data_IF_419763829498
#
_entry.id   IF_419763829498
#
_cell.length_a   1.000
_cell.length_b   1.000
_cell.length_c   1.000
_cell.angle_alpha   90.00
_cell.angle_beta   90.00
_cell.angle_gamma   90.00
#
_symmetry.space_group_name_H-M   'P 1'
#
loop_
_entity.id
_entity.type
_entity.pdbx_description
1 polymer ?
#
# COMPACT_ATOMS: atom_id res chain seq x y z
N UNK A 1 -10.96 -55.21 -44.71
CA UNK A 1 -11.58 -53.78 -44.13
C UNK A 1 -10.04 -52.84 -43.26
N UNK A 2 -10.06 -51.75 -43.58
CA UNK A 2 -9.03 -51.67 -42.89
C UNK A 2 -9.46 -50.77 -41.91
N UNK A 3 -8.95 -50.64 -40.14
CA UNK A 3 -9.32 -49.57 -39.32
C UNK A 3 -9.16 -48.55 -39.40
N UNK A 4 -9.58 -47.43 -39.49
CA UNK A 4 -8.82 -45.72 -39.25
C UNK A 4 -8.48 -45.49 -38.15
N UNK A 5 -7.27 -44.60 -38.16
CA UNK A 5 -6.58 -44.53 -36.73
C UNK A 5 -7.25 -42.91 -35.86
N UNK A 6 -7.14 -42.95 -34.91
CA UNK A 6 -7.05 -42.05 -34.13
C UNK A 6 -7.59 -40.20 -34.71
N UNK A 7 -8.56 -39.68 -33.90
CA UNK A 7 -9.06 -38.40 -33.59
C UNK A 7 -8.13 -38.80 -32.25
N UNK A 8 -7.25 -38.11 -31.55
CA UNK A 8 -6.89 -38.01 -30.39
C UNK A 8 -5.51 -36.70 -30.21
N UNK A 9 -6.02 -35.64 -30.57
CA UNK A 9 -5.74 -34.20 -30.69
C UNK A 9 -5.75 -33.15 -30.14
N UNK A 10 -7.39 -33.26 -29.92
CA UNK A 10 -8.09 -31.74 -29.62
C UNK A 10 -8.14 -31.81 -27.67
N UNK A 11 -8.11 -33.10 -26.87
CA UNK A 11 -7.91 -32.98 -26.03
C UNK A 11 -6.73 -32.34 -25.00
N UNK A 12 -6.07 -32.54 -25.36
CA UNK A 12 -4.07 -32.59 -24.55
C UNK A 12 -3.87 -30.77 -24.91
N UNK A 13 -4.06 -30.27 -25.71
CA UNK A 13 -4.44 -28.80 -26.52
C UNK A 13 -5.25 -28.17 -25.62
N UNK A 14 -6.64 -28.24 -25.31
CA UNK A 14 -6.99 -27.73 -24.39
C UNK A 14 -6.64 -27.46 -22.93
N UNK A 15 -5.75 -28.70 -22.24
CA UNK A 15 -5.34 -28.52 -21.34
C UNK A 15 -3.73 -27.75 -20.97
N UNK A 16 -3.00 -27.74 -21.98
CA UNK A 16 -1.94 -26.94 -21.97
C UNK A 16 -2.25 -25.45 -22.61
N UNK A 17 -3.17 -25.00 -22.91
CA UNK A 17 -3.83 -23.48 -22.61
C UNK A 17 -4.64 -23.11 -21.45
N UNK A 18 -5.16 -24.01 -21.10
CA UNK A 18 -5.31 -24.19 -19.72
C UNK A 18 -4.50 -23.70 -18.43
N UNK A 19 -3.51 -24.27 -18.78
CA UNK A 19 -2.14 -24.66 -17.91
C UNK A 19 -1.36 -23.60 -18.12
N UNK A 20 -1.58 -22.69 -19.29
CA UNK A 20 -0.84 -21.23 -19.71
C UNK A 20 -1.66 -20.22 -19.08
N UNK A 21 -3.08 -20.36 -19.02
CA UNK A 21 -3.80 -19.38 -18.63
C UNK A 21 -3.95 -18.98 -17.11
N UNK A 22 -4.03 -20.60 -16.52
CA UNK A 22 -3.55 -20.35 -14.96
C UNK A 22 -2.19 -20.15 -14.32
N UNK A 23 -1.14 -20.15 -15.41
CA UNK A 23 0.25 -19.61 -15.27
C UNK A 23 0.28 -18.14 -15.35
N UNK A 24 -0.47 -17.43 -16.21
CA UNK A 24 -0.29 -15.97 -16.41
C UNK A 24 -1.25 -15.38 -15.51
N UNK A 25 -2.69 -15.74 -15.06
CA UNK A 25 -3.09 -15.23 -13.60
C UNK A 25 -1.91 -15.31 -12.53
N UNK A 26 -1.36 -16.40 -12.35
CA UNK A 26 -0.26 -16.35 -11.41
C UNK A 26 0.51 -15.56 -10.89
N UNK A 27 1.13 -15.55 -12.56
CA UNK A 27 2.13 -14.33 -12.45
C UNK A 27 1.62 -13.06 -12.52
N UNK A 28 0.41 -12.12 -12.52
CA UNK A 28 -0.55 -11.53 -12.68
C UNK A 28 -0.23 -10.76 -11.00
N UNK A 29 -1.11 -11.89 -10.49
CA UNK A 29 -1.13 -11.72 -9.00
C UNK A 29 0.26 -11.80 -8.25
N UNK A 30 1.12 -12.14 -8.80
CA UNK A 30 2.87 -11.89 -8.23
C UNK A 30 2.98 -10.55 -8.49
N UNK A 31 2.87 -10.10 -9.68
CA UNK A 31 3.23 -8.55 -10.00
C UNK A 31 2.25 -7.65 -8.91
N UNK A 32 0.41 -7.63 -9.00
CA UNK A 32 0.04 -6.85 -7.95
C UNK A 32 0.65 -6.68 -6.61
N UNK A 33 1.08 -7.73 -6.02
CA UNK A 33 1.39 -7.77 -4.68
C UNK A 33 2.90 -7.42 -4.98
N UNK A 34 3.75 -7.74 -5.57
CA UNK A 34 5.24 -6.90 -5.89
C UNK A 34 5.32 -5.32 -6.30
N UNK A 35 4.19 -4.97 -7.00
CA UNK A 35 3.72 -3.56 -7.15
C UNK A 35 3.15 -2.87 -6.32
N UNK A 36 2.14 -3.39 -5.54
CA UNK A 36 1.60 -2.91 -4.83
C UNK A 36 0.15 -2.38 -5.55
N UNK A 37 -0.59 -1.47 -4.70
CA UNK A 37 -1.74 -1.00 -5.63
C UNK A 37 -0.85 0.68 -6.90
N UNK A 38 -0.14 1.32 -6.30
CA UNK A 38 0.14 2.20 -7.04
C UNK A 38 0.96 1.56 -8.07
N UNK A 39 1.70 0.96 -8.87
CA UNK A 39 2.62 -0.02 -9.46
C UNK A 39 1.53 -0.49 -10.18
N UNK A 40 0.40 -1.52 -9.45
CA UNK A 40 -0.41 -2.13 -10.23
C UNK A 40 -1.27 -0.91 -11.64
N UNK A 41 -1.43 0.41 -10.85
CA UNK A 41 -2.07 1.31 -12.02
C UNK A 41 -1.13 1.62 -13.01
N UNK A 42 0.12 1.99 -13.04
CA UNK A 42 1.08 2.15 -13.62
C UNK A 42 1.24 0.83 -14.65
N UNK A 43 1.10 -0.33 -14.08
CA UNK A 43 1.44 -1.70 -14.89
C UNK A 43 -0.27 -1.03 -16.17
N UNK A 44 -1.22 -1.66 -15.24
CA UNK A 44 -2.48 -0.81 -16.09
C UNK A 44 -2.38 -0.36 -17.17
N UNK A 45 -2.01 1.06 -17.02
CA UNK A 45 -2.10 2.06 -17.86
C UNK A 45 -1.10 1.65 -18.69
N UNK A 46 0.28 1.25 -18.70
CA UNK A 46 1.57 0.58 -19.94
C UNK A 46 0.98 -0.80 -20.57
N UNK A 47 0.07 -1.57 -20.03
CA UNK A 47 -0.74 -2.65 -21.10
C UNK A 47 -1.90 -2.57 -21.76
N UNK A 48 -2.47 -1.03 -21.33
CA UNK A 48 -3.07 -0.29 -22.09
C UNK A 48 -3.04 -0.24 -23.38
N UNK A 49 -1.75 0.17 -23.67
CA UNK A 49 -0.84 0.84 -24.88
C UNK A 49 -0.69 -0.35 -25.84
N UNK A 50 0.26 -0.18 -26.87
CA UNK A 50 0.84 -1.42 -27.80
C UNK A 50 1.45 -2.01 -26.84
N UNK A 51 1.95 -2.35 -25.52
CA UNK A 51 2.17 -3.76 -25.02
C UNK A 51 3.52 -3.44 -24.72
N UNK A 52 4.50 -2.03 -25.14
CA UNK A 52 5.57 -1.54 -25.00
C UNK A 52 5.54 -1.17 -23.58
N UNK A 53 6.49 -1.07 -22.48
CA UNK A 53 6.68 -0.48 -20.92
C UNK A 53 7.42 0.49 -20.93
N UNK A 54 6.97 2.22 -20.78
CA UNK A 54 7.28 2.81 -20.57
C UNK A 54 7.91 3.23 -19.42
N UNK A 55 8.98 2.60 -18.58
CA UNK A 55 9.92 2.96 -17.46
C UNK A 55 9.55 3.98 -17.12
N UNK A 56 9.94 5.24 -18.03
CA UNK A 56 10.00 6.83 -17.83
C UNK A 56 8.37 7.81 -17.89
N UNK A 57 7.40 7.00 -17.55
CA UNK A 57 6.00 7.67 -17.17
C UNK A 57 6.02 8.39 -16.26
N UNK A 58 5.74 10.05 -16.68
CA UNK A 58 5.59 10.61 -15.33
C UNK A 58 4.66 10.10 -13.88
N UNK A 59 5.43 10.13 -12.70
CA UNK A 59 4.34 9.61 -11.35
C UNK A 59 3.19 10.69 -11.56
N UNK A 60 2.05 10.20 -11.00
CA UNK A 60 0.53 11.09 -10.78
C UNK A 60 0.57 11.39 -9.49
N UNK A 61 0.73 12.95 -9.59
CA UNK A 61 0.05 13.86 -7.72
C UNK A 61 -0.89 13.01 -7.38
N UNK A 62 -0.60 12.67 -5.82
CA UNK A 62 -1.57 12.12 -5.08
C UNK A 62 -1.40 13.53 -4.05
N UNK A 63 -2.80 13.07 -3.23
CA UNK A 63 -2.64 14.17 -2.41
C UNK A 63 -3.12 13.49 -1.12
N UNK A 64 -2.50 13.25 0.19
CA UNK A 64 -2.75 12.55 1.35
C UNK A 64 -1.95 13.08 2.56
N UNK A 65 -2.45 12.44 3.43
CA UNK A 65 -1.83 13.09 4.83
C UNK A 65 -0.73 12.55 5.13
N UNK A 66 0.45 13.09 5.81
CA UNK A 66 1.62 11.67 6.11
C UNK A 66 1.62 11.84 7.54
N UNK A 67 1.44 11.25 8.49
CA UNK A 67 2.30 10.58 9.69
C UNK A 67 3.57 10.57 9.71
N UNK A 68 4.01 10.47 10.73
CA UNK A 68 5.74 9.91 11.09
C UNK A 68 5.65 9.59 12.48
N UNK A 69 5.71 8.78 12.94
CA UNK A 69 6.14 8.04 14.33
C UNK A 69 7.80 7.63 14.41
N UNK A 70 8.13 9.15 15.06
CA UNK A 70 9.69 8.87 15.51
C UNK A 70 10.06 8.18 16.73
N UNK A 71 10.79 7.28 16.91
CA UNK A 71 11.50 6.77 18.05
C UNK A 71 12.27 7.75 19.27
N UNK A 72 11.67 8.31 20.16
CA UNK A 72 13.02 9.31 20.72
C UNK A 72 14.35 8.92 21.22
N UNK A 73 15.43 9.12 20.73
CA UNK A 73 16.23 8.91 21.69
C UNK A 73 16.65 7.48 20.90
N UNK A 74 16.48 6.97 19.64
CA UNK A 74 16.94 6.07 18.82
C UNK A 74 18.24 5.41 19.34
N UNK A 75 19.04 5.99 18.38
CA UNK A 75 20.90 5.48 18.75
C UNK A 75 21.30 5.24 20.13
N UNK A 76 20.96 6.36 21.26
CA UNK A 76 21.03 5.62 22.79
C UNK A 76 20.04 4.57 23.16
N UNK A 77 18.98 3.98 22.81
CA UNK A 77 18.52 2.80 22.72
C UNK A 77 18.63 1.65 22.12
N UNK A 78 19.25 1.76 20.80
CA UNK A 78 20.21 1.00 20.10
C UNK A 78 21.62 0.57 20.45
N UNK A 79 22.12 1.54 21.59
CA UNK A 79 22.99 1.46 22.19
C UNK A 79 23.54 0.47 23.32
N UNK A 80 22.46 0.78 24.18
CA UNK A 80 21.62 -0.28 25.39
C UNK A 80 21.19 -1.33 25.01
N UNK A 81 20.44 -1.28 24.26
CA UNK A 81 19.71 -2.88 23.67
C UNK A 81 20.21 -3.70 22.95
N UNK A 82 21.52 -3.47 22.22
CA UNK A 82 22.06 -4.02 21.24
C UNK A 82 21.55 -4.82 20.74
N UNK A 83 21.46 -6.71 20.92
CA UNK A 83 20.64 -7.85 20.50
C UNK A 83 18.85 -7.06 19.94
N UNK A 84 19.00 -7.04 21.46
CA UNK A 84 17.00 -6.86 21.39
C UNK A 84 16.55 -5.65 20.71
N UNK A 85 17.56 -4.60 19.98
CA UNK A 85 16.77 -3.64 19.51
C UNK A 85 15.86 -3.92 18.35
N UNK A 86 15.65 -5.45 18.06
CA UNK A 86 14.83 -6.12 17.22
C UNK A 86 14.09 -6.12 17.70
N UNK A 87 13.48 -6.89 19.02
CA UNK A 87 12.38 -7.14 19.65
C UNK A 87 11.70 -5.60 19.62
N UNK A 88 12.27 -4.79 20.50
CA UNK A 88 11.81 -3.06 20.61
C UNK A 88 11.32 -2.81 19.42
N UNK A 89 12.18 -2.44 18.52
CA UNK A 89 11.35 -1.77 16.98
C UNK A 89 10.64 -2.45 16.27
N UNK A 90 10.41 -3.73 16.29
CA UNK A 90 9.15 -5.14 16.02
C UNK A 90 8.38 -5.23 16.75
N UNK A 91 8.18 -4.46 17.97
CA UNK A 91 6.89 -4.58 18.70
C UNK A 91 6.73 -2.60 18.98
N UNK A 92 7.00 -2.03 18.57
CA UNK A 92 6.45 -0.52 17.95
C UNK A 92 6.06 -0.35 17.15
N UNK A 93 6.37 -1.14 15.59
CA UNK A 93 5.76 -1.51 14.24
C UNK A 93 4.97 -1.95 14.42
N UNK A 94 4.75 -2.88 15.37
CA UNK A 94 3.43 -4.05 15.38
C UNK A 94 2.27 -3.30 16.06
N UNK A 95 2.48 -2.41 16.61
CA UNK A 95 1.67 -1.11 17.53
C UNK A 95 1.21 0.25 15.98
N UNK A 96 2.35 0.39 15.20
CA UNK A 96 2.18 1.33 14.68
C UNK A 96 1.05 0.87 13.19
N UNK A 97 1.68 -0.14 12.59
CA UNK A 97 1.05 -1.11 11.61
C UNK A 97 -0.65 -1.32 11.99
N UNK A 98 -0.88 -1.98 13.12
CA UNK A 98 -1.99 -2.30 13.40
C UNK A 98 -2.61 -1.65 13.69
N UNK A 99 -2.46 -0.13 13.91
CA UNK A 99 -3.43 1.09 14.38
C UNK A 99 -3.61 1.88 13.17
N UNK A 100 -2.66 2.35 12.57
CA UNK A 100 -2.96 2.90 11.00
C UNK A 100 -3.98 2.18 9.88
N UNK A 101 -3.39 0.65 9.79
CA UNK A 101 -4.34 0.55 8.57
C UNK A 101 -5.96 -0.44 9.16
N UNK A 102 -6.20 -0.04 10.64
CA UNK A 102 -7.27 -0.45 11.45
C UNK A 102 -8.11 1.15 10.97
N UNK A 103 -7.54 2.03 10.36
CA UNK A 103 -8.18 3.51 10.72
C UNK A 103 -7.38 4.14 9.26
N UNK A 104 -7.72 2.83 8.01
CA UNK A 104 -7.66 2.85 6.77
C UNK A 104 -6.45 3.66 6.47
N UNK A 105 -5.24 3.45 6.91
CA UNK A 105 -4.06 4.19 6.38
C UNK A 105 -3.13 2.93 5.80
N UNK A 106 -1.85 3.41 5.26
CA UNK A 106 -1.17 2.55 5.15
C UNK A 106 0.25 3.17 5.30
N UNK A 107 1.27 2.27 6.27
CA UNK A 107 2.63 2.36 6.54
C UNK A 107 3.24 1.70 5.77
N UNK A 108 3.90 2.98 4.76
CA UNK A 108 4.86 2.95 3.75
C UNK A 108 6.45 2.22 3.89
N UNK A 109 7.26 3.00 4.88
CA UNK A 109 8.24 3.03 4.89
C UNK A 109 8.70 2.87 6.10
N UNK A 110 9.78 2.06 6.91
CA UNK A 110 10.54 1.81 8.09
C UNK A 110 11.95 2.63 7.71
N UNK A 111 12.21 3.75 8.44
CA UNK A 111 13.15 4.46 8.14
C UNK A 111 14.56 4.40 9.52
N UNK A 112 14.34 3.37 9.97
CA UNK A 112 15.41 2.93 10.99
C UNK A 112 14.40 3.49 12.32
N UNK A 113 14.46 5.19 12.34
CA UNK A 113 13.89 5.56 14.08
C UNK A 113 12.71 5.92 13.40
N UNK A 114 11.73 6.07 12.45
CA UNK A 114 10.71 6.63 12.05
C UNK A 114 10.09 5.54 11.33
N UNK A 115 8.12 5.43 11.52
CA UNK A 115 7.62 4.85 10.40
C UNK A 115 6.58 6.01 10.09
N UNK A 116 6.92 6.01 8.62
CA UNK A 116 6.28 6.91 7.71
C UNK A 116 4.68 5.90 7.26
N UNK A 117 3.38 7.00 8.19
CA UNK A 117 2.25 6.56 8.12
C UNK A 117 1.58 7.46 6.87
N UNK A 118 0.86 6.73 5.95
CA UNK A 118 -0.08 7.53 5.30
C UNK A 118 -1.65 7.28 4.82
N UNK A 119 -2.24 8.05 4.48
CA UNK A 119 -3.88 8.26 4.31
C UNK A 119 -4.15 9.10 2.95
N UNK A 120 -4.23 8.30 2.12
CA UNK A 120 -4.70 9.02 0.70
C UNK A 120 -6.26 9.46 0.65
N UNK A 121 -6.31 10.65 0.51
CA UNK A 121 -7.52 11.33 0.09
C UNK A 121 -8.73 10.07 -0.89
N UNK A 122 -9.78 10.38 -0.85
CA UNK A 122 -10.55 9.22 -2.01
C UNK A 122 -11.05 10.27 -3.04
N UNK A 123 -10.82 11.82 -2.92
CA UNK A 123 -11.21 12.86 -3.62
C UNK A 123 -9.86 13.46 -3.61
N UNK A 124 -8.54 13.94 -4.24
CA UNK A 124 -7.38 14.70 -4.61
C UNK A 124 -8.05 15.33 -4.64
N UNK A 125 -8.64 15.99 -5.36
CA UNK A 125 -8.82 17.13 -6.41
C UNK A 125 -9.46 17.90 -6.05
N UNK A 126 -10.68 17.76 -5.14
CA UNK A 126 -11.46 18.70 -3.66
C UNK A 126 -10.08 19.03 -2.89
N UNK A 127 -9.03 18.59 -2.56
CA UNK A 127 -7.94 18.91 -2.02
C UNK A 127 -7.36 20.17 -2.67
N UNK A 128 -7.04 19.43 -3.83
CA UNK A 128 -6.48 20.44 -4.81
C UNK A 128 -6.64 21.41 -4.81
N UNK A 129 -8.19 22.07 -5.42
CA UNK A 129 -8.86 23.38 -5.15
C UNK A 129 -8.69 24.01 -4.19
N UNK A 130 -8.63 23.17 -3.21
CA UNK A 130 -8.53 23.54 -1.68
C UNK A 130 -7.39 24.70 -1.06
N UNK A 131 -6.34 23.92 -1.90
CA UNK A 131 -4.55 24.11 -1.50
C UNK A 131 -4.28 25.64 -2.46
N UNK A 132 -5.24 25.78 -3.92
CA UNK A 132 -5.24 26.59 -4.98
C UNK A 132 -6.03 28.21 -4.08
N UNK A 133 -7.20 27.98 -3.59
CA UNK A 133 -7.73 28.66 -2.93
C UNK A 133 -7.02 29.23 -1.38
N UNK A 134 -6.81 28.39 -0.53
CA UNK A 134 -6.07 28.80 0.22
C UNK A 134 -6.81 29.06 1.57
N UNK A 135 -8.29 28.59 1.37
CA UNK A 135 -9.51 28.20 2.23
C UNK A 135 -9.74 26.68 2.37
N UNK A 136 -9.18 26.40 3.27
CA UNK A 136 -9.69 25.23 3.90
C UNK A 136 -11.75 25.06 4.84
N UNK A 137 -12.45 24.90 3.83
CA UNK A 137 -13.69 24.62 4.08
C UNK A 137 -14.43 23.58 4.60
N UNK A 138 -14.78 22.94 5.97
CA UNK A 138 -14.90 21.32 5.27
C UNK A 138 -16.42 21.44 4.78
N UNK A 139 -17.17 22.52 4.69
CA UNK A 139 -18.76 22.24 3.97
C UNK A 139 -18.15 22.14 2.66
N UNK A 140 -17.02 22.18 2.00
CA UNK A 140 -16.68 22.37 0.72
C UNK A 140 -16.29 20.72 0.20
N UNK A 141 -16.19 19.90 1.15
CA UNK A 141 -15.06 18.38 1.03
C UNK A 141 -16.06 17.09 1.17
N UNK A 142 -16.05 15.83 0.71
CA UNK A 142 -16.65 15.13 0.70
C UNK A 142 -16.54 14.63 1.96
N UNK A 143 -17.93 13.93 2.78
CA UNK A 143 -17.79 13.30 3.77
C UNK A 143 -17.00 12.05 3.99
N UNK A 144 -16.24 11.32 3.23
CA UNK A 144 -15.33 10.52 2.76
C UNK A 144 -13.84 10.70 3.36
N UNK A 145 -13.57 12.16 2.62
CA UNK A 145 -12.60 13.12 2.41
C UNK A 145 -12.21 13.62 4.12
N UNK A 146 -13.19 13.93 4.63
CA UNK A 146 -13.62 14.32 6.31
C UNK A 146 -12.95 13.41 7.50
N UNK A 147 -13.91 12.17 6.71
CA UNK A 147 -13.60 10.95 7.50
C UNK A 147 -12.32 10.26 7.73
N UNK A 148 -11.54 9.97 6.46
CA UNK A 148 -9.94 9.64 6.57
C UNK A 148 -9.10 10.80 6.96
N UNK A 149 -9.54 12.26 6.98
CA UNK A 149 -8.73 13.09 8.15
C UNK A 149 -9.18 12.88 9.44
N UNK A 150 -10.49 12.47 9.87
CA UNK A 150 -10.31 12.51 11.25
C UNK A 150 -9.95 11.17 11.89
N UNK A 151 -9.71 9.92 11.15
CA UNK A 151 -9.33 8.69 10.62
C UNK A 151 -7.63 9.00 11.32
N UNK A 152 -7.11 9.67 10.30
CA UNK A 152 -5.94 9.77 10.22
C UNK A 152 -5.83 10.52 11.58
N UNK A 153 -5.69 11.57 12.61
CA UNK A 153 -6.03 12.35 13.66
C UNK A 153 -6.22 10.86 14.97
N UNK A 154 -7.10 10.20 14.44
CA UNK A 154 -7.47 9.11 15.37
C UNK A 154 -6.74 8.35 15.83
N UNK A 155 -6.37 7.91 14.13
CA UNK A 155 -5.20 6.63 14.35
C UNK A 155 -3.73 6.96 14.90
N UNK A 156 -3.32 8.36 14.58
CA UNK A 156 -2.11 9.07 15.58
C UNK A 156 -2.12 8.92 17.36
N UNK A 157 -3.46 8.82 17.92
CA UNK A 157 -3.91 9.18 19.07
C UNK A 157 -3.35 8.24 19.40
N UNK A 158 -4.48 7.00 18.92
CA UNK A 158 -4.42 5.46 19.20
C UNK A 158 -3.09 4.94 19.41
N UNK A 159 -2.16 4.89 18.27
CA UNK A 159 -1.01 4.98 18.34
C UNK A 159 -0.08 5.12 19.32
N UNK A 160 0.09 6.67 19.36
CA UNK A 160 1.06 7.21 20.93
C UNK A 160 0.20 6.81 22.13
N UNK A 161 -1.36 6.40 22.42
CA UNK A 161 -2.09 5.98 23.73
C UNK A 161 -1.86 4.31 23.97
N UNK A 162 -1.18 3.43 22.65
CA UNK A 162 -1.21 2.08 22.87
C UNK A 162 0.45 1.86 22.97
N UNK A 163 1.45 2.50 22.89
CA UNK A 163 2.46 2.08 22.89
C UNK A 163 2.68 2.82 24.42
N UNK A 164 2.22 4.49 24.92
CA UNK A 164 2.14 4.55 26.31
C UNK A 164 1.72 3.63 27.08
N UNK A 165 0.93 2.65 26.56
CA UNK A 165 0.43 1.95 27.78
C UNK A 165 1.26 0.79 28.55
N UNK A 166 2.13 0.66 27.63
CA UNK A 166 3.24 -0.12 28.61
C UNK A 166 4.17 0.11 29.49
N UNK A 167 3.62 1.54 29.92
CA UNK A 167 4.89 2.18 30.56
C UNK A 167 3.97 2.84 32.09
N UNK A 168 3.21 1.39 32.53
CA UNK A 168 2.53 1.31 33.85
C UNK A 168 2.72 -0.41 34.09
#
# INVERSE_FOLDING_TARGET
MSKKGKKKKDTDEVHETDVLESAIVKIGHLLALGFGEAGGSIIQQNMSGDGDLDPMMPGIKTHAIFGFCIIDKFVETTEVLQEDVYTYVNRIAEIAHSMVDRFGGAVNKNIGDAFLMVWKFFDPEEIIELAKTGHFDNRKVCKENIIIADMAVFSTLKTIAKINKYDQ
#
